data_IF_218466946956
#
_entry.id   IF_218466946956
#
_cell.length_a   1.000
_cell.length_b   1.000
_cell.length_c   1.000
_cell.angle_alpha   90.00
_cell.angle_beta   90.00
_cell.angle_gamma   90.00
#
_symmetry.space_group_name_H-M   'P 1'
#
loop_
_entity.id
_entity.type
_entity.pdbx_description
1 polymer ?
#
# COMPACT_ATOMS: atom_id res chain seq x y z
N UNK A 1 -0.77 -18.18 18.24
CA UNK A 1 -0.78 -16.98 18.89
C UNK A 1 -2.74 -17.57 18.59
N UNK A 2 -3.43 -18.33 20.23
CA UNK A 2 -4.67 -18.29 19.88
C UNK A 2 -5.60 -17.09 19.78
N UNK A 3 -7.08 -17.13 19.51
CA UNK A 3 -7.83 -16.05 20.14
C UNK A 3 -7.85 -15.33 21.51
N UNK A 4 -6.57 -14.50 21.14
CA UNK A 4 -6.97 -13.55 22.72
C UNK A 4 -7.67 -12.39 22.95
N UNK A 5 -8.16 -12.27 23.47
CA UNK A 5 -8.87 -10.81 23.58
C UNK A 5 -7.55 -9.49 23.52
N UNK A 6 -8.28 -8.34 21.99
CA UNK A 6 -7.29 -7.56 21.51
C UNK A 6 -6.48 -6.83 22.81
N UNK A 7 -6.98 -6.69 23.97
CA UNK A 7 -6.52 -6.10 25.06
C UNK A 7 -5.81 -6.61 26.07
N UNK A 8 -5.20 -7.91 25.72
CA UNK A 8 -4.17 -9.03 25.62
C UNK A 8 -3.34 -9.25 24.92
N UNK A 9 -2.94 -8.33 23.39
CA UNK A 9 -1.85 -8.51 22.82
C UNK A 9 -1.10 -7.67 23.42
N UNK A 10 0.53 -8.27 23.36
CA UNK A 10 1.53 -7.29 23.66
C UNK A 10 1.82 -6.17 22.80
N UNK A 11 1.57 -6.69 21.28
CA UNK A 11 1.84 -5.99 20.41
C UNK A 11 0.59 -5.05 19.32
N UNK A 12 -0.42 -5.46 19.63
CA UNK A 12 -1.96 -4.84 19.07
C UNK A 12 -2.93 -4.47 20.32
N UNK A 13 -2.49 -2.75 20.51
CA UNK A 13 -3.37 -2.49 21.93
C UNK A 13 -5.18 -2.04 21.83
N UNK A 14 -5.41 -2.08 20.00
CA UNK A 14 -6.50 -1.52 19.49
C UNK A 14 -6.90 -2.49 19.16
N UNK A 15 -8.47 -2.55 18.96
CA UNK A 15 -9.56 -3.60 18.26
C UNK A 15 -8.46 -3.32 16.44
N UNK A 16 -8.78 -4.52 16.06
CA UNK A 16 -8.56 -4.98 14.33
C UNK A 16 -9.56 -3.92 13.94
N UNK A 17 -9.22 -3.14 12.81
CA UNK A 17 -9.89 -2.58 12.14
C UNK A 17 -11.22 -3.35 11.21
N UNK A 18 -12.28 -2.92 11.17
CA UNK A 18 -13.22 -3.78 9.93
C UNK A 18 -12.98 -4.03 9.03
N UNK A 19 -11.87 -3.22 7.81
CA UNK A 19 -11.55 -2.91 6.81
C UNK A 19 -11.79 -4.56 6.37
N UNK A 20 -12.03 -4.71 4.75
CA UNK A 20 -12.44 -5.74 4.32
C UNK A 20 -11.15 -6.37 3.83
N UNK A 21 -10.50 -5.39 3.49
CA UNK A 21 -8.52 -6.31 3.87
C UNK A 21 -8.04 -6.97 4.41
N UNK A 22 -8.24 -6.57 5.63
CA UNK A 22 -7.69 -6.66 6.86
C UNK A 22 -8.24 -8.07 7.78
N UNK A 23 -9.46 -8.79 6.92
CA UNK A 23 -10.18 -9.56 7.30
C UNK A 23 -10.20 -10.79 5.71
N UNK A 24 -9.80 -10.13 5.44
CA UNK A 24 -9.98 -11.15 3.69
C UNK A 24 -8.70 -12.47 3.79
N UNK A 25 -7.95 -12.53 4.52
CA UNK A 25 -7.03 -13.65 4.97
C UNK A 25 -6.79 -14.08 6.66
N UNK A 26 -8.05 -13.29 7.08
CA UNK A 26 -8.02 -13.84 8.94
C UNK A 26 -8.63 -14.86 8.84
N UNK A 27 -8.18 -15.57 9.64
CA UNK A 27 -8.38 -16.68 9.92
C UNK A 27 -8.39 -18.14 8.86
N UNK A 28 -7.71 -17.68 7.57
CA UNK A 28 -6.99 -18.61 6.91
C UNK A 28 -5.43 -19.30 7.47
N UNK A 29 -5.50 -20.17 8.04
CA UNK A 29 -4.22 -20.83 9.01
C UNK A 29 -2.72 -20.60 8.13
N UNK A 30 -1.69 -20.55 8.86
CA UNK A 30 -0.34 -21.07 8.02
C UNK A 30 -0.01 -21.08 7.02
N UNK A 31 0.41 -20.85 5.81
CA UNK A 31 -0.35 -21.36 4.74
C UNK A 31 -1.30 -20.41 4.04
N UNK A 32 -1.89 -19.73 4.39
CA UNK A 32 -3.10 -19.12 3.20
C UNK A 32 -2.49 -19.15 1.79
N UNK A 33 -2.39 -20.70 0.73
CA UNK A 33 -2.45 -20.56 -0.22
C UNK A 33 -2.63 -20.07 -1.60
N UNK A 34 -2.54 -19.04 -1.03
CA UNK A 34 -3.63 -17.85 -1.81
C UNK A 34 -2.15 -16.48 -1.96
N UNK A 35 -1.13 -17.14 -1.79
CA UNK A 35 0.10 -15.80 -2.58
C UNK A 35 0.44 -17.39 -4.05
N UNK A 36 0.40 -18.26 -3.81
CA UNK A 36 0.21 -19.02 -4.88
C UNK A 36 -1.10 -19.46 -5.15
N UNK A 37 -2.20 -18.67 -5.78
CA UNK A 37 -3.42 -18.67 -6.46
C UNK A 37 -3.16 -19.44 -7.23
N UNK A 38 -3.83 -20.31 -7.77
CA UNK A 38 -4.01 -21.45 -8.74
C UNK A 38 -4.06 -20.19 -9.98
N UNK A 39 -2.61 -19.83 -10.77
CA UNK A 39 -2.69 -18.34 -11.60
C UNK A 39 -1.45 -17.67 -11.32
N UNK A 40 -1.30 -17.38 -9.89
CA UNK A 40 -0.13 -16.49 -9.53
C UNK A 40 1.30 -16.53 -10.29
N UNK A 41 1.69 -15.45 -11.45
CA UNK A 41 2.55 -16.09 -12.05
C UNK A 41 4.08 -16.33 -11.27
N UNK A 42 4.48 -17.56 -11.19
CA UNK A 42 6.22 -17.58 -10.77
C UNK A 42 6.83 -16.99 -11.35
N UNK A 43 7.93 -15.62 -11.28
CA UNK A 43 8.66 -15.34 -11.46
C UNK A 43 10.33 -16.23 -11.45
N UNK A 44 10.33 -16.86 -12.41
CA UNK A 44 11.61 -17.46 -12.56
C UNK A 44 12.97 -16.92 -12.57
N UNK A 45 12.98 -16.20 -13.38
CA UNK A 45 14.13 -15.25 -13.70
C UNK A 45 14.05 -14.18 -12.97
N UNK A 46 13.34 -13.59 -12.21
CA UNK A 46 13.63 -11.79 -11.75
C UNK A 46 15.10 -11.62 -11.52
N UNK A 47 15.31 -10.59 -11.86
CA UNK A 47 16.89 -10.07 -11.03
C UNK A 47 16.18 -8.48 -10.41
N UNK A 48 16.81 -8.77 -9.35
CA UNK A 48 16.67 -7.88 -7.94
C UNK A 48 17.39 -6.34 -8.12
N UNK A 49 16.87 -5.11 -8.55
CA UNK A 49 17.45 -3.88 -9.03
C UNK A 49 17.45 -2.86 -7.96
N UNK A 50 18.83 -2.86 -7.03
CA UNK A 50 19.22 -1.71 -5.86
C UNK A 50 18.11 -0.38 -6.38
N UNK A 51 17.74 -0.23 -5.38
CA UNK A 51 17.21 1.59 -5.64
C UNK A 51 17.38 2.33 -3.94
N UNK A 52 17.56 3.74 -4.56
CA UNK A 52 18.10 4.96 -3.62
C UNK A 52 16.99 4.45 -1.96
N UNK A 53 17.60 4.59 -1.32
CA UNK A 53 17.21 4.36 0.23
C UNK A 53 17.14 5.77 0.86
N UNK A 54 16.08 6.80 -0.02
CA UNK A 54 15.63 7.89 0.06
C UNK A 54 14.65 8.11 0.32
N UNK A 55 13.74 6.95 1.27
CA UNK A 55 12.61 7.08 1.41
C UNK A 55 11.76 7.60 0.06
N UNK A 56 12.05 7.24 -1.30
CA UNK A 56 11.38 7.60 -2.46
C UNK A 56 11.58 6.12 -2.99
N UNK A 57 12.14 4.78 -2.25
CA UNK A 57 12.47 3.64 -3.13
C UNK A 57 11.44 2.80 -3.75
N UNK A 58 9.55 2.98 -3.00
CA UNK A 58 8.60 2.61 -3.92
C UNK A 58 8.62 3.78 -5.49
N UNK A 59 8.78 4.67 -5.41
CA UNK A 59 8.12 5.40 -6.52
C UNK A 59 9.97 5.52 -7.65
N UNK A 60 10.99 5.06 -7.25
CA UNK A 60 11.90 4.44 -7.67
C UNK A 60 12.21 3.19 -8.64
N UNK A 61 11.68 2.57 -7.79
CA UNK A 61 11.30 0.99 -8.31
C UNK A 61 10.10 0.98 -8.93
N UNK A 62 9.36 1.93 -9.10
CA UNK A 62 7.90 2.23 -10.25
C UNK A 62 8.50 2.71 -11.23
N UNK A 63 9.26 3.63 -11.55
CA UNK A 63 9.54 4.47 -12.46
C UNK A 63 10.88 3.30 -13.11
N UNK A 64 11.25 2.55 -12.69
CA UNK A 64 12.56 1.71 -13.11
C UNK A 64 11.33 0.86 -14.08
N UNK A 65 10.60 0.83 -13.44
CA UNK A 65 9.50 -0.81 -14.04
C UNK A 65 8.46 -0.09 -15.26
N UNK A 66 7.93 0.90 -15.30
CA UNK A 66 7.47 1.75 -16.20
C UNK A 66 8.23 1.84 -17.50
N UNK A 67 9.66 1.85 -16.84
CA UNK A 67 11.03 2.78 -18.19
C UNK A 67 10.46 3.67 -19.02
N UNK A 68 9.25 4.70 -18.42
CA UNK A 68 8.50 6.01 -19.36
C UNK A 68 9.36 7.24 -19.38
N UNK A 69 10.78 6.91 -18.86
CA UNK A 69 11.38 8.38 -18.58
C UNK A 69 11.26 9.24 -17.43
N UNK A 70 10.33 8.92 -16.56
CA UNK A 70 9.45 9.54 -15.39
C UNK A 70 11.31 9.44 -14.29
N UNK A 71 10.92 10.01 -13.03
CA UNK A 71 11.42 10.33 -12.21
C UNK A 71 10.70 9.92 -11.09
N UNK A 72 11.61 9.27 -9.45
CA UNK A 72 10.77 8.55 -8.52
C UNK A 72 9.90 10.16 -8.17
N UNK A 73 10.71 11.52 -8.72
CA UNK A 73 9.78 12.77 -7.45
C UNK A 73 9.03 13.04 -8.79
N UNK A 74 9.16 13.00 -9.83
CA UNK A 74 7.90 13.39 -11.35
C UNK A 74 6.79 12.30 -11.16
N UNK A 75 6.91 10.78 -11.13
CA UNK A 75 6.09 10.10 -10.68
C UNK A 75 5.19 10.32 -9.67
N UNK A 76 5.98 10.43 -8.16
CA UNK A 76 5.13 10.67 -7.12
C UNK A 76 4.48 12.12 -7.50
N UNK A 77 4.76 12.64 -7.98
CA UNK A 77 3.55 14.40 -8.13
C UNK A 77 2.84 13.98 -8.74
N UNK A 78 3.07 13.11 -10.41
CA UNK A 78 1.49 12.49 -10.73
C UNK A 78 0.56 11.68 -10.28
N UNK A 79 1.22 10.85 -9.33
CA UNK A 79 0.24 10.13 -8.75
C UNK A 79 -0.37 10.84 -7.80
N UNK A 80 0.33 11.39 -6.73
CA UNK A 80 -0.58 12.42 -5.61
C UNK A 80 -1.50 13.50 -6.21
N UNK A 81 -1.50 13.96 -7.57
CA UNK A 81 -2.21 15.00 -8.19
C UNK A 81 -3.05 14.45 -8.90
N UNK A 82 -3.26 12.84 -9.15
CA UNK A 82 -4.35 11.87 -9.32
C UNK A 82 -5.20 11.46 -8.72
N UNK A 83 -4.31 11.50 -7.21
CA UNK A 83 -5.43 10.81 -6.08
C UNK A 83 -6.09 12.03 -5.53
N UNK A 84 -5.42 13.23 -5.62
CA UNK A 84 -6.14 14.82 -5.33
C UNK A 84 -7.39 15.05 -6.13
N UNK A 85 -7.47 14.62 -7.67
CA UNK A 85 -8.20 14.39 -8.56
C UNK A 85 -9.50 13.61 -8.62
N UNK A 86 -9.15 12.80 -8.02
CA UNK A 86 -9.90 11.19 -7.89
C UNK A 86 -10.07 10.81 -6.69
N UNK A 87 -10.93 11.34 -5.72
CA UNK A 87 -10.97 10.40 -4.41
C UNK A 87 -12.25 9.81 -4.38
N UNK A 88 -12.80 9.58 -5.08
CA UNK A 88 -14.33 8.91 -4.87
C UNK A 88 -13.38 7.27 -6.13
N UNK A 89 -12.51 7.59 -6.86
CA UNK A 89 -11.86 6.35 -7.32
C UNK A 89 -12.07 5.04 -6.52
N UNK A 90 -12.27 3.97 -7.07
CA UNK A 90 -12.16 2.49 -5.94
C UNK A 90 -11.19 1.85 -6.68
N UNK A 91 -10.19 1.49 -5.36
CA UNK A 91 -9.44 0.45 -5.38
C UNK A 91 -10.01 -0.70 -5.10
N UNK A 92 -10.27 -1.93 -5.84
CA UNK A 92 -10.61 -3.30 -4.95
C UNK A 92 -11.69 -3.05 -4.27
N UNK A 93 -12.50 -1.75 -4.81
CA UNK A 93 -13.85 -1.71 -4.03
C UNK A 93 -14.29 -0.55 -2.92
N UNK A 94 -12.49 -0.38 -2.72
CA UNK A 94 -12.26 0.48 -1.65
C UNK A 94 -12.58 2.41 -2.41
N UNK A 95 -12.46 3.20 -1.55
CA UNK A 95 -12.18 4.83 -2.35
C UNK A 95 -11.05 5.08 -1.80
N UNK A 96 -10.22 5.49 -2.58
CA UNK A 96 -9.26 6.22 -2.39
C UNK A 96 -9.20 6.88 -1.79
N UNK A 97 -10.07 7.50 -1.22
CA UNK A 97 -10.17 8.83 0.25
C UNK A 97 -10.22 7.71 1.27
N UNK A 98 -10.91 6.46 1.30
CA UNK A 98 -11.15 5.75 2.42
C UNK A 98 -9.63 5.28 2.31
N UNK A 99 -9.04 4.65 1.87
CA UNK A 99 -7.51 4.28 1.91
C UNK A 99 -7.12 5.47 2.12
N UNK A 100 -6.38 7.09 2.05
CA UNK A 100 -6.04 7.71 2.86
C UNK A 100 -6.48 8.17 4.26
N UNK A 101 -7.93 8.07 4.40
CA UNK A 101 -8.34 8.00 5.79
C UNK A 101 -8.04 6.96 6.85
N UNK A 102 -7.75 5.87 6.05
CA UNK A 102 -6.91 4.25 6.99
C UNK A 102 -5.58 4.42 7.27
N UNK A 103 -4.98 5.46 6.35
CA UNK A 103 -3.19 5.11 6.24
C UNK A 103 -2.89 6.36 7.49
N UNK A 104 -3.23 7.64 7.64
CA UNK A 104 -3.40 8.79 7.69
C UNK A 104 -4.15 9.79 8.78
N UNK A 105 -5.57 9.11 8.36
CA UNK A 105 -6.80 10.18 8.62
C UNK A 105 -6.27 11.75 8.93
N UNK A 106 -5.89 11.74 7.25
CA UNK A 106 -6.18 13.31 6.86
C UNK A 106 -7.10 13.64 5.28
N UNK A 107 -7.08 14.50 5.43
CA UNK A 107 -8.17 14.79 3.81
C UNK A 107 -6.76 14.77 2.86
N UNK A 108 -7.60 14.01 1.71
CA UNK A 108 -6.76 13.68 0.54
C UNK A 108 -6.15 14.75 0.26
N UNK A 109 -6.39 16.13 -0.13
CA UNK A 109 -5.42 17.45 -0.34
C UNK A 109 -4.48 17.07 0.55
N UNK A 110 -4.53 16.92 1.84
CA UNK A 110 -3.15 17.43 2.92
C UNK A 110 -2.45 15.70 2.82
N UNK A 111 -2.98 15.10 2.39
CA UNK A 111 -2.34 13.50 2.54
C UNK A 111 -1.31 13.87 0.64
N UNK A 112 -1.99 14.33 -0.10
CA UNK A 112 -1.24 14.73 -1.72
C UNK A 112 -0.52 15.20 -1.78
N UNK A 113 -0.64 16.44 -0.79
CA UNK A 113 0.47 18.00 -1.07
C UNK A 113 1.57 17.45 0.06
N UNK A 114 1.71 16.69 1.32
CA UNK A 114 2.01 16.02 2.30
C UNK A 114 3.08 14.65 1.42
N UNK A 115 2.54 13.89 0.83
CA UNK A 115 2.86 12.48 0.14
C UNK A 115 3.62 13.41 -1.00
N UNK A 116 2.99 14.22 -1.99
CA UNK A 116 4.38 14.85 -3.17
C UNK A 116 5.69 15.51 -2.35
N UNK A 117 5.54 15.90 -1.37
CA UNK A 117 6.98 16.66 -0.63
C UNK A 117 8.14 15.93 0.39
N UNK A 118 7.65 14.31 0.12
CA UNK A 118 8.75 13.59 0.37
C UNK A 118 8.51 12.62 2.20
N UNK A 119 8.19 11.91 1.82
CA UNK A 119 7.32 10.74 2.80
C UNK A 119 7.81 9.35 2.15
N UNK A 120 7.73 8.51 3.25
CA UNK A 120 7.72 6.74 2.82
C UNK A 120 6.54 7.02 1.55
N UNK A 121 7.14 5.99 0.73
CA UNK A 121 5.31 5.91 -0.30
C UNK A 121 4.92 4.63 0.20
#
# INVERSE_FOLDING_TARGET
>A
DGQHETDRCPHFKRARERHQDAWAAYGKGKGSKDLTGEGAPIVRNARVVPQPADGSCLFHSLSFGLSDRSTASSLRRDICGYIAKNPDMRIADTAIKDWVKYDSNESVQSYAERMAGGTWG
#
